data_IF_889485012496
#
_entry.id   IF_889485012496
#
_cell.length_a   1.000
_cell.length_b   1.000
_cell.length_c   1.000
_cell.angle_alpha   90.00
_cell.angle_beta   90.00
_cell.angle_gamma   90.00
#
_symmetry.space_group_name_H-M   'P 1'
#
loop_
_entity.id
_entity.type
_entity.pdbx_description
1 polymer ?
#
# COMPACT_ATOMS: atom_id res chain seq x y z
N UNK A 1 -26.06 -12.81 -0.30
CA UNK A 1 -25.99 -11.61 1.12
C UNK A 1 -26.63 -11.53 2.10
N UNK A 2 -26.81 -11.39 3.55
CA UNK A 2 -27.76 -11.17 3.98
C UNK A 2 -28.05 -10.41 5.08
N UNK A 3 -28.68 -9.45 5.08
CA UNK A 3 -28.48 -8.24 6.57
C UNK A 3 -29.62 -8.10 7.82
N UNK A 4 -28.87 -8.24 8.81
CA UNK A 4 -29.85 -8.68 9.86
C UNK A 4 -29.42 -7.55 10.82
N UNK A 5 -30.74 -6.90 10.99
CA UNK A 5 -31.28 -5.89 12.34
C UNK A 5 -30.63 -6.91 13.91
N UNK A 6 -29.31 -6.16 14.25
CA UNK A 6 -28.82 -6.88 15.77
C UNK A 6 -29.49 -5.99 17.04
N UNK A 7 -29.65 -4.63 16.51
CA UNK A 7 -30.04 -3.79 17.87
C UNK A 7 -30.35 -2.42 17.47
N UNK A 8 -32.00 -1.85 18.36
CA UNK A 8 -31.97 -0.93 18.04
C UNK A 8 -32.04 0.38 19.11
N UNK A 9 -31.46 1.14 19.25
CA UNK A 9 -30.97 2.09 20.32
C UNK A 9 -31.30 3.75 19.70
N UNK A 10 -32.24 4.06 20.25
CA UNK A 10 -32.84 5.08 19.70
C UNK A 10 -32.49 5.28 17.99
N UNK A 11 -31.96 6.57 17.82
CA UNK A 11 -31.36 6.44 16.59
C UNK A 11 -30.31 6.05 16.16
N UNK A 12 -29.93 4.98 16.65
CA UNK A 12 -28.49 4.17 16.36
C UNK A 12 -29.53 2.70 16.30
N UNK A 13 -28.92 2.10 14.93
CA UNK A 13 -28.75 0.44 15.01
C UNK A 13 -28.01 -0.07 14.69
N UNK A 14 -27.84 -1.22 15.08
CA UNK A 14 -26.98 -2.26 15.05
C UNK A 14 -27.13 -3.54 13.68
N UNK A 15 -26.26 -3.72 12.65
CA UNK A 15 -26.47 -4.40 11.78
C UNK A 15 -25.61 -5.79 11.82
N UNK A 16 -25.83 -6.63 11.25
CA UNK A 16 -25.05 -7.96 11.31
C UNK A 16 -25.29 -8.08 9.33
N UNK A 17 -24.50 -8.45 9.29
CA UNK A 17 -24.25 -8.59 7.61
C UNK A 17 -23.20 -10.16 7.34
N UNK A 18 -24.60 -10.97 6.81
CA UNK A 18 -23.93 -12.35 6.27
C UNK A 18 -23.56 -11.96 5.06
N UNK A 19 -22.19 -12.22 4.56
CA UNK A 19 -21.40 -12.38 3.34
C UNK A 19 -21.01 -14.03 3.15
N UNK A 20 -21.43 -14.25 1.66
CA UNK A 20 -20.66 -15.64 1.51
C UNK A 20 -19.36 -15.49 0.95
N UNK A 21 -18.30 -16.51 1.48
CA UNK A 21 -17.03 -16.41 1.58
C UNK A 21 -16.41 -16.08 0.49
N UNK A 22 -15.30 -14.90 0.52
CA UNK A 22 -14.65 -14.11 -0.89
C UNK A 22 -15.36 -12.94 -1.14
N UNK A 23 -16.42 -12.27 -0.55
CA UNK A 23 -17.44 -11.42 -0.28
C UNK A 23 -16.57 -10.34 0.59
N UNK A 24 -15.68 -9.13 0.55
CA UNK A 24 -15.87 -8.26 1.73
C UNK A 24 -16.88 -7.53 1.89
N UNK A 25 -16.89 -6.80 2.85
CA UNK A 25 -18.25 -5.81 2.94
C UNK A 25 -17.20 -4.58 3.86
N UNK A 26 -17.27 -3.29 3.33
CA UNK A 26 -16.71 -2.27 3.78
C UNK A 26 -17.61 -0.87 3.68
N UNK A 27 -17.72 -0.49 4.52
CA UNK A 27 -18.55 0.83 4.28
C UNK A 27 -18.31 1.76 3.41
N UNK A 28 -19.40 1.74 2.42
CA UNK A 28 -19.41 2.47 1.40
C UNK A 28 -17.81 3.90 1.48
N UNK A 29 -18.77 4.93 2.42
CA UNK A 29 -17.93 6.00 2.42
C UNK A 29 -16.39 5.69 3.04
N UNK A 30 -15.99 4.83 3.85
CA UNK A 30 -14.63 4.44 3.86
C UNK A 30 -13.34 3.89 2.70
N UNK A 31 -14.77 2.91 2.13
CA UNK A 31 -13.80 2.89 0.48
C UNK A 31 -13.82 4.07 -0.32
N UNK A 32 -14.90 4.56 -0.50
CA UNK A 32 -14.54 5.78 -1.29
C UNK A 32 -13.47 6.80 -1.10
N UNK A 33 -13.63 6.80 0.45
CA UNK A 33 -12.50 7.64 0.60
C UNK A 33 -10.90 7.07 0.64
N UNK A 34 -10.46 5.50 0.67
CA UNK A 34 -9.43 5.18 0.26
C UNK A 34 -9.31 5.18 -1.11
N UNK A 35 -10.12 5.21 -1.87
CA UNK A 35 -10.11 5.04 -3.39
C UNK A 35 -9.76 6.86 -3.89
N UNK A 36 -9.79 8.07 -3.39
CA UNK A 36 -10.12 9.09 -3.51
C UNK A 36 -8.45 9.29 -3.07
N UNK A 37 -7.99 9.16 -1.53
CA UNK A 37 -7.11 8.85 -1.66
C UNK A 37 -5.77 8.35 -2.26
N UNK A 38 -5.78 7.47 -2.45
CA UNK A 38 -5.09 6.42 -3.54
C UNK A 38 -5.02 7.22 -5.25
N UNK A 39 -6.10 8.20 -5.55
CA UNK A 39 -6.13 9.06 -7.00
C UNK A 39 -5.75 10.12 -6.35
N UNK A 40 -5.77 10.69 -5.13
CA UNK A 40 -4.77 11.97 -4.97
C UNK A 40 -3.18 11.73 -4.52
N UNK A 41 -3.16 10.71 -4.47
CA UNK A 41 -1.46 10.19 -4.05
C UNK A 41 -0.41 10.56 -5.00
N UNK A 42 -1.56 9.51 -6.18
CA UNK A 42 -0.62 9.24 -7.74
C UNK A 42 -0.95 10.68 -8.20
N UNK A 43 -1.87 11.93 -8.13
CA UNK A 43 -1.67 12.55 -9.00
C UNK A 43 -0.69 13.84 -9.01
N UNK A 44 0.33 13.97 -7.41
CA UNK A 44 0.95 14.81 -6.78
C UNK A 44 2.06 13.84 -6.20
N UNK A 45 2.84 13.48 -6.82
CA UNK A 45 4.30 12.42 -6.33
C UNK A 45 5.29 13.31 -6.35
N UNK A 46 5.73 13.79 -4.98
CA UNK A 46 6.85 15.05 -5.50
C UNK A 46 8.49 14.46 -5.77
N UNK A 47 9.01 15.63 -6.66
CA UNK A 47 10.15 15.18 -7.07
C UNK A 47 11.38 15.04 -5.93
N UNK A 48 10.80 14.47 -4.87
CA UNK A 48 11.56 14.59 -3.64
C UNK A 48 12.62 13.08 -3.98
N UNK A 49 12.30 12.73 -4.49
CA UNK A 49 12.78 11.06 -5.36
C UNK A 49 13.53 11.11 -6.84
N UNK A 50 14.03 12.09 -6.96
CA UNK A 50 14.62 12.42 -8.09
C UNK A 50 16.47 11.62 -7.74
N UNK A 51 16.51 10.16 -8.21
CA UNK A 51 17.42 9.53 -7.98
C UNK A 51 17.69 8.41 -8.99
N UNK A 52 18.60 7.98 -9.39
CA UNK A 52 18.73 6.47 -10.65
C UNK A 52 17.77 5.46 -9.22
N UNK A 53 16.74 4.71 -9.68
CA UNK A 53 16.13 3.67 -8.98
C UNK A 53 16.47 2.33 -9.30
N UNK A 54 16.47 1.49 -8.39
CA UNK A 54 16.79 0.27 -8.27
C UNK A 54 15.55 -0.57 -7.81
N UNK A 55 15.49 -2.06 -8.54
CA UNK A 55 14.49 -2.71 -7.80
C UNK A 55 14.86 -3.25 -6.20
N UNK A 56 13.87 -3.21 -5.51
CA UNK A 56 14.35 -3.85 -3.94
C UNK A 56 14.15 -5.30 -4.45
N UNK A 57 14.98 -6.32 -4.61
CA UNK A 57 14.78 -7.68 -4.65
C UNK A 57 14.74 -8.19 -3.10
N UNK A 58 13.74 -8.95 -2.86
CA UNK A 58 14.36 -9.67 -1.61
C UNK A 58 15.48 -10.37 -1.92
N UNK A 59 15.85 -10.86 -0.56
CA UNK A 59 17.18 -11.93 -0.57
C UNK A 59 16.87 -12.92 -0.75
N UNK A 60 16.79 -13.38 -2.05
CA UNK A 60 16.87 -14.94 -2.40
C UNK A 60 18.40 -15.23 -3.30
N UNK A 61 19.48 -15.50 -3.10
CA UNK A 61 20.12 -15.65 -4.36
C UNK A 61 19.36 -17.18 -4.55
N UNK A 62 19.26 -16.56 -6.03
CA UNK A 62 19.30 -18.04 -7.14
C UNK A 62 19.30 -17.14 -8.42
N UNK A 63 20.42 -18.45 -9.09
CA UNK A 63 20.66 -17.58 -10.24
C UNK A 63 20.26 -17.24 -11.13
N UNK A 64 21.20 -16.62 -12.08
CA UNK A 64 21.05 -15.11 -13.12
C UNK A 64 19.51 -15.58 -13.93
N UNK A 65 18.51 -15.28 -13.13
CA UNK A 65 16.93 -14.70 -13.15
C UNK A 65 16.94 -13.82 -14.56
N UNK A 66 15.64 -14.53 -15.59
CA UNK A 66 15.79 -13.47 -16.90
C UNK A 66 15.21 -11.93 -16.58
N UNK A 67 15.91 -10.97 -16.93
CA UNK A 67 15.91 -9.66 -16.70
C UNK A 67 14.78 -9.20 -17.47
N UNK A 68 13.20 -8.90 -17.45
CA UNK A 68 12.64 -8.07 -19.00
C UNK A 68 12.71 -6.63 -18.97
N UNK A 69 12.41 -6.02 -19.53
CA UNK A 69 12.88 -3.82 -19.41
C UNK A 69 11.59 -3.66 -19.69
N UNK A 70 10.82 -2.96 -18.90
CA UNK A 70 9.54 -2.69 -18.43
C UNK A 70 9.73 -0.69 -18.66
N UNK A 71 9.05 -0.26 -19.68
CA UNK A 71 9.21 0.83 -19.78
C UNK A 71 7.92 1.95 -19.46
N UNK A 72 8.76 2.72 -18.02
CA UNK A 72 7.48 3.32 -17.03
C UNK A 72 7.35 4.94 -17.78
N UNK A 73 6.71 5.90 -17.38
CA UNK A 73 6.32 7.06 -17.90
C UNK A 73 7.23 7.60 -16.77
N UNK A 74 7.44 7.60 -15.98
CA UNK A 74 8.26 8.38 -14.75
C UNK A 74 9.85 8.18 -14.81
N UNK A 75 9.86 6.47 -14.85
CA UNK A 75 11.59 6.04 -14.53
C UNK A 75 12.31 5.87 -15.84
N UNK A 76 11.43 6.16 -17.10
CA UNK A 76 12.19 5.20 -18.20
C UNK A 76 12.23 4.02 -18.26
N UNK A 77 12.99 3.29 -19.10
CA UNK A 77 13.12 1.80 -18.90
C UNK A 77 14.16 1.40 -17.29
N UNK A 78 12.88 0.13 -16.99
CA UNK A 78 13.18 -0.37 -15.67
C UNK A 78 13.64 -2.07 -15.78
N UNK A 79 14.92 -2.31 -15.79
CA UNK A 79 14.72 -4.03 -15.43
C UNK A 79 14.10 -4.82 -14.39
N UNK A 80 13.42 -5.60 -14.85
CA UNK A 80 12.15 -6.25 -13.81
C UNK A 80 12.74 -7.66 -13.55
N UNK A 81 13.03 -8.07 -12.38
CA UNK A 81 13.47 -9.23 -12.12
C UNK A 81 11.64 -10.09 -11.84
N UNK A 82 11.00 -11.08 -12.41
CA UNK A 82 9.85 -11.60 -12.17
C UNK A 82 9.70 -12.22 -10.67
N UNK A 83 10.51 -12.77 -9.58
CA UNK A 83 11.12 -12.62 -8.28
C UNK A 83 10.53 -11.06 -7.79
N UNK A 84 10.64 -9.88 -8.21
CA UNK A 84 10.78 -8.93 -7.43
C UNK A 84 9.21 -8.13 -7.43
N UNK A 85 8.35 -8.70 -8.33
CA UNK A 85 7.12 -8.54 -8.61
C UNK A 85 5.93 -8.71 -7.89
N UNK A 86 5.28 -8.02 -7.20
CA UNK A 86 4.42 -7.81 -5.72
C UNK A 86 2.94 -8.20 -6.73
N UNK A 87 2.31 -9.29 -6.44
CA UNK A 87 0.65 -9.27 -6.90
C UNK A 87 -0.13 -9.19 -6.16
N UNK A 88 -1.00 -8.13 -6.72
CA UNK A 88 -2.12 -7.66 -5.88
C UNK A 88 -3.62 -8.42 -6.53
N UNK A 89 -3.47 -9.45 -6.20
CA UNK A 89 -4.94 -10.34 -7.02
C UNK A 89 -6.12 -9.50 -7.30
N UNK A 90 -6.44 -8.31 -5.96
CA UNK A 90 -8.10 -7.88 -6.18
C UNK A 90 -7.63 -6.33 -6.50
N UNK A 91 -6.35 -5.99 -7.08
CA UNK A 91 -5.94 -4.76 -7.50
C UNK A 91 -6.13 -3.67 -6.34
N UNK A 92 -5.73 -2.67 -6.44
CA UNK A 92 -6.16 -1.45 -5.08
C UNK A 92 -7.22 -0.69 -5.41
N UNK A 93 -7.92 -0.86 -4.51
CA UNK A 93 -8.93 1.03 -3.83
C UNK A 93 -8.87 2.04 -5.18
N UNK A 94 -9.58 2.30 -6.00
CA UNK A 94 -9.62 2.98 -7.22
C UNK A 94 -8.80 2.52 -8.63
N UNK A 95 -8.01 1.65 -8.43
CA UNK A 95 -7.28 1.21 -9.46
C UNK A 95 -7.45 -0.59 -9.61
N UNK A 96 -8.58 -0.79 -9.80
CA UNK A 96 -9.13 -2.30 -9.88
C UNK A 96 -8.17 -3.46 -10.94
N UNK A 97 -7.72 -2.71 -11.69
CA UNK A 97 -6.83 -3.28 -13.17
C UNK A 97 -5.40 -3.94 -12.65
N UNK A 98 -4.72 -2.24 -11.77
CA UNK A 98 -4.03 -2.86 -11.44
C UNK A 98 -2.99 -3.72 -10.56
N UNK A 99 -2.56 -5.04 -10.99
CA UNK A 99 -2.34 -6.18 -10.58
C UNK A 99 -1.12 -6.24 -9.95
N UNK A 100 -0.27 -5.87 -11.04
CA UNK A 100 1.63 -6.09 -10.88
C UNK A 100 2.64 -4.84 -10.24
N UNK A 101 2.63 -4.90 -9.62
CA UNK A 101 3.78 -3.54 -8.74
C UNK A 101 5.58 -4.07 -9.23
N UNK A 102 6.31 -3.38 -9.00
CA UNK A 102 7.36 -3.26 -9.03
C UNK A 102 7.97 -2.57 -6.79
N UNK A 103 8.74 -2.74 -5.97
CA UNK A 103 9.19 -1.84 -5.50
C UNK A 103 10.74 -1.26 -5.63
N UNK A 104 10.97 -0.22 -6.18
CA UNK A 104 11.80 0.37 -6.28
C UNK A 104 12.49 1.52 -5.29
N UNK A 105 13.55 1.29 -4.81
CA UNK A 105 14.51 2.44 -4.08
C UNK A 105 14.57 3.47 -4.87
N UNK A 106 14.51 4.34 -4.34
CA UNK A 106 15.04 5.39 -4.07
C UNK A 106 16.30 6.31 -3.61
N UNK A 107 17.08 6.25 -4.54
CA UNK A 107 18.47 7.38 -3.63
C UNK A 107 18.79 7.24 -2.40
N UNK A 108 19.96 8.00 -1.92
CA UNK A 108 20.14 7.23 -0.54
C UNK A 108 19.36 7.68 1.11
N UNK A 109 18.22 8.28 0.99
CA UNK A 109 17.24 8.70 2.10
C UNK A 109 16.32 6.82 1.93
N UNK A 110 16.52 6.07 2.13
CA UNK A 110 15.47 5.07 2.61
C UNK A 110 14.18 5.28 3.54
N UNK A 111 13.60 6.18 3.33
CA UNK A 111 12.89 6.76 3.82
C UNK A 111 11.50 6.47 2.57
N UNK A 112 11.29 6.50 1.69
CA UNK A 112 10.63 6.19 0.55
C UNK A 112 10.91 5.24 -0.56
N UNK A 113 9.64 4.70 -0.58
CA UNK A 113 9.91 3.57 -2.20
C UNK A 113 8.97 3.85 -3.24
N UNK A 114 9.52 3.44 -4.21
CA UNK A 114 8.04 4.22 -5.09
C UNK A 114 7.40 2.17 -5.39
N UNK A 115 6.23 2.05 -5.79
CA UNK A 115 5.41 0.97 -6.02
C UNK A 115 4.96 1.46 -6.93
N UNK A 116 5.85 0.94 -8.27
CA UNK A 116 5.38 1.06 -9.80
C UNK A 116 4.50 -0.14 -10.44
N UNK A 117 3.92 0.14 -10.53
CA UNK A 117 2.64 -0.65 -11.54
C UNK A 117 3.15 -1.09 -13.01
N UNK A 118 2.96 -2.25 -13.10
CA UNK A 118 3.95 -3.07 -14.04
C UNK A 118 2.21 -3.31 -15.25
N UNK A 119 0.76 -3.25 -15.06
CA UNK A 119 0.04 -3.12 -16.09
C UNK A 119 -0.40 -1.57 -16.52
N UNK A 120 -0.03 -0.66 -15.56
CA UNK A 120 -0.02 1.15 -16.04
C UNK A 120 1.16 1.67 -16.10
N UNK A 121 2.35 2.21 -16.85
CA UNK A 121 3.32 2.56 -16.88
C UNK A 121 3.10 3.76 -16.23
N UNK A 122 2.41 4.53 -15.98
CA UNK A 122 2.17 6.08 -15.35
C UNK A 122 1.90 5.75 -14.33
N UNK A 123 1.17 4.95 -13.95
CA UNK A 123 0.61 4.49 -11.85
C UNK A 123 1.94 4.36 -11.19
N UNK A 124 2.17 5.05 -10.37
CA UNK A 124 3.38 4.76 -9.36
C UNK A 124 3.04 5.65 -7.92
N UNK A 125 2.74 4.72 -7.12
CA UNK A 125 2.57 5.54 -5.42
C UNK A 125 3.73 5.31 -4.70
N UNK A 126 4.10 6.90 -4.39
CA UNK A 126 5.15 6.81 -3.55
C UNK A 126 4.60 5.66 -1.54
N UNK A 127 5.57 4.94 -1.23
CA UNK A 127 5.40 4.64 -0.16
C UNK A 127 6.26 4.36 1.06
N UNK A 128 5.93 4.27 2.41
CA UNK A 128 6.96 4.25 3.23
C UNK A 128 6.50 2.67 4.22
N UNK A 129 7.57 2.28 5.22
CA UNK A 129 6.97 1.73 6.08
C UNK A 129 6.53 2.80 7.34
N UNK A 130 4.84 1.94 7.43
CA UNK A 130 4.61 2.40 8.96
C UNK A 130 5.08 2.90 10.05
N UNK A 131 6.24 1.87 10.55
CA UNK A 131 6.68 1.92 11.78
C UNK A 131 7.61 3.10 12.05
N UNK A 132 7.96 3.72 10.92
CA UNK A 132 8.60 5.22 10.92
C UNK A 132 7.76 6.34 11.49
N UNK A 133 6.23 5.72 11.68
CA UNK A 133 5.51 7.00 12.31
C UNK A 133 4.70 6.00 13.52
N UNK A 134 4.69 5.02 13.79
CA UNK A 134 3.86 4.07 14.44
C UNK A 134 4.86 3.09 14.76
N UNK A 135 5.88 3.22 15.88
CA UNK A 135 6.95 1.77 15.85
C UNK A 135 6.33 0.65 15.92
N UNK A 136 5.00 0.21 16.99
CA UNK A 136 4.34 -1.04 17.27
C UNK A 136 3.38 -1.36 16.05
N UNK A 137 3.38 -0.37 14.76
CA UNK A 137 2.28 -0.63 13.76
C UNK A 137 1.52 -2.14 13.95
N UNK A 138 2.33 -3.06 13.43
CA UNK A 138 2.20 -4.19 13.02
C UNK A 138 1.54 -4.98 14.44
N UNK A 139 2.25 -4.73 15.48
CA UNK A 139 1.70 -5.01 16.60
C UNK A 139 0.05 -4.72 16.79
N UNK A 140 -0.22 -3.59 16.39
CA UNK A 140 -1.55 -2.90 16.58
C UNK A 140 -2.65 -3.69 15.28
N UNK A 141 -2.10 -4.06 14.65
CA UNK A 141 -2.78 -4.33 13.54
C UNK A 141 -3.49 -5.41 13.85
N UNK A 142 -5.17 -5.04 13.43
CA UNK A 142 -6.34 -5.73 14.13
C UNK A 142 -6.88 -6.32 12.23
N UNK A 143 -6.38 -6.99 11.60
CA UNK A 143 -7.18 -7.28 10.40
C UNK A 143 -8.57 -7.76 10.24
N UNK A 144 -9.37 -7.62 9.21
CA UNK A 144 -10.84 -7.49 9.52
C UNK A 144 -10.85 -9.10 9.17
N UNK A 145 -11.51 -10.32 9.56
CA UNK A 145 -11.95 -11.51 9.48
C UNK A 145 -11.98 -12.01 8.05
N UNK A 146 -12.24 -11.32 6.67
CA UNK A 146 -11.79 -12.14 5.16
C UNK A 146 -10.60 -11.25 4.99
N UNK A 147 -9.88 -10.76 5.70
CA UNK A 147 -8.33 -11.27 4.84
C UNK A 147 -7.41 -11.26 6.16
N UNK A 148 -7.93 -12.18 7.42
CA UNK A 148 -7.05 -13.15 8.10
C UNK A 148 -6.79 -14.24 7.44
N UNK A 149 -7.68 -15.20 6.54
CA UNK A 149 -7.33 -15.90 5.67
C UNK A 149 -6.56 -15.95 4.36
N UNK A 150 -6.65 -14.88 3.76
CA UNK A 150 -5.56 -14.70 2.77
C UNK A 150 -4.25 -14.49 3.72
N UNK A 151 -3.87 -13.82 4.39
CA UNK A 151 -2.69 -13.40 5.61
C UNK A 151 -2.27 -15.08 6.39
N UNK A 152 -3.09 -16.08 6.46
CA UNK A 152 -3.30 -17.22 7.36
C UNK A 152 -1.81 -17.83 6.52
N UNK A 153 -1.17 -19.02 7.23
CA UNK A 153 -0.81 -18.51 9.02
C UNK A 153 -0.39 -17.60 9.16
N UNK A 154 -0.47 -16.76 9.97
CA UNK A 154 0.13 -15.24 10.66
C UNK A 154 1.53 -15.69 11.26
N UNK A 155 1.47 -16.69 11.85
CA UNK A 155 2.53 -16.68 12.71
C UNK A 155 3.30 -16.95 12.25
N UNK A 156 3.82 -17.77 10.76
CA UNK A 156 4.77 -18.41 10.18
C UNK A 156 5.29 -17.98 8.48
N UNK A 157 4.21 -16.54 8.37
CA UNK A 157 4.37 -15.90 7.36
C UNK A 157 5.11 -14.50 7.35
N UNK A 158 5.77 -14.06 6.61
CA UNK A 158 6.61 -13.24 7.34
C UNK A 158 5.90 -11.70 6.26
N UNK A 159 5.51 -11.07 7.21
CA UNK A 159 4.65 -9.83 6.28
C UNK A 159 5.20 -8.55 6.76
N UNK A 160 5.41 -7.98 5.27
CA UNK A 160 5.66 -6.51 4.97
C UNK A 160 4.60 -5.78 5.02
N UNK A 161 4.45 -4.44 5.70
CA UNK A 161 3.11 -3.57 5.79
C UNK A 161 4.13 -1.87 4.81
N UNK A 162 3.34 -1.60 4.01
CA UNK A 162 3.82 -0.23 3.35
C UNK A 162 2.56 0.89 3.73
N UNK A 163 2.62 1.93 3.64
CA UNK A 163 1.71 2.84 3.60
C UNK A 163 1.47 3.98 2.40
N UNK A 164 0.99 4.39 1.75
CA UNK A 164 0.87 5.03 0.76
C UNK A 164 0.66 6.37 1.47
N UNK A 165 1.58 7.31 0.63
CA UNK A 165 2.43 8.62 1.20
C UNK A 165 1.51 9.51 -0.20
N UNK A 166 0.51 10.91 0.54
CA UNK A 166 0.03 11.88 -0.55
C UNK A 166 1.01 13.16 -0.37
N UNK A 167 1.36 13.64 -1.39
CA UNK A 167 2.23 15.47 -1.34
C UNK A 167 1.28 15.89 -1.38
N UNK A 168 1.22 16.87 -0.85
CA UNK A 168 0.21 18.42 -1.11
C UNK A 168 0.87 19.52 -0.92
N UNK A 169 1.76 20.19 -1.51
CA UNK A 169 2.46 21.21 -1.44
C UNK A 169 3.99 20.51 -0.49
N UNK A 170 3.65 21.34 0.16
CA UNK A 170 5.15 21.00 1.52
C UNK A 170 4.92 19.85 2.74
N UNK A 171 3.54 19.33 2.45
CA UNK A 171 3.32 18.48 3.09
C UNK A 171 2.83 17.49 2.65
N UNK A 172 3.13 16.29 3.52
CA UNK A 172 2.96 14.47 3.37
C UNK A 172 2.09 14.60 4.11
N UNK A 173 1.37 13.64 3.99
CA UNK A 173 0.47 12.62 4.74
C UNK A 173 0.49 11.06 4.78
N UNK A 174 0.75 10.10 5.15
CA UNK A 174 0.59 8.15 5.23
C UNK A 174 -0.56 8.00 5.49
N UNK A 175 -1.58 7.04 4.97
CA UNK A 175 -2.71 6.55 5.08
C UNK A 175 -2.61 5.42 5.55
N UNK A 176 -2.60 5.14 7.27
CA UNK A 176 -2.20 4.29 8.19
C UNK A 176 -3.41 3.57 8.13
N UNK A 177 -4.78 4.14 7.70
CA UNK A 177 -5.97 3.23 7.75
C UNK A 177 -6.24 2.45 6.67
N UNK A 178 -4.79 2.04 5.59
CA UNK A 178 -5.19 1.45 4.68
C UNK A 178 -3.76 0.71 4.39
N UNK A 179 -3.29 0.03 4.98
CA UNK A 179 -1.90 -0.60 4.51
C UNK A 179 -1.98 -1.38 3.57
N UNK A 180 -0.64 -1.59 2.98
CA UNK A 180 -0.14 -2.45 1.84
C UNK A 180 0.51 -3.43 2.42
N UNK A 181 -0.47 -5.00 2.69
CA UNK A 181 0.52 -5.50 3.51
C UNK A 181 0.90 -6.82 2.29
N UNK A 182 1.82 -7.66 2.36
CA UNK A 182 2.62 -8.14 0.97
C UNK A 182 3.24 -9.65 2.45
N UNK A 183 2.78 -10.41 1.84
CA UNK A 183 3.62 -11.83 1.98
C UNK A 183 4.48 -12.40 1.51
N UNK A 184 6.05 -11.96 2.20
CA UNK A 184 7.58 -11.85 1.43
C UNK A 184 7.56 -13.04 0.67
N UNK A 185 7.15 -14.26 0.97
CA UNK A 185 7.64 -14.97 0.51
C UNK A 185 6.84 -15.67 -0.92
N UNK A 186 5.86 -15.30 -1.15
CA UNK A 186 4.71 -15.35 -2.39
C UNK A 186 4.94 -14.13 -3.23
N UNK A 187 5.18 -13.04 -2.95
CA UNK A 187 4.59 -11.71 -3.40
C UNK A 187 3.62 -11.37 -3.30
N UNK A 188 2.82 -12.01 -2.78
CA UNK A 188 1.25 -11.84 -2.80
C UNK A 188 1.07 -10.55 -1.67
N UNK A 189 0.08 -9.95 -2.07
CA UNK A 189 0.01 -8.26 -1.45
C UNK A 189 -1.64 -8.17 -1.51
N UNK A 190 -2.33 -7.17 -0.31
CA UNK A 190 -3.36 -6.72 -0.52
C UNK A 190 -3.61 -5.20 0.63
N UNK A 191 -3.94 -4.81 -0.12
CA UNK A 191 -4.39 -3.39 0.52
C UNK A 191 -5.84 -3.48 1.46
N UNK A 192 -5.46 -3.40 2.76
CA UNK A 192 -6.46 -4.00 4.04
C UNK A 192 -6.86 -2.75 4.08
N UNK A 193 -8.23 -2.69 4.18
CA UNK A 193 -8.87 -1.12 5.31
C UNK A 193 -9.30 -2.11 6.64
N UNK A 194 -8.53 -1.04 7.32
CA UNK A 194 -8.49 -1.09 8.93
C UNK A 194 -9.75 -1.17 9.44
N UNK A 195 -10.64 -1.55 10.54
CA UNK A 195 -11.67 -0.55 11.69
C UNK A 195 -11.33 0.19 12.17
N UNK A 196 -10.04 1.26 12.03
CA UNK A 196 -9.84 2.38 13.02
C UNK A 196 -10.33 3.18 12.80
N UNK A 197 -10.02 4.49 13.61
CA UNK A 197 -10.47 5.69 13.61
C UNK A 197 -10.19 6.48 12.30
N UNK A 198 -10.64 7.52 11.74
CA UNK A 198 -10.26 8.24 10.57
C UNK A 198 -9.30 9.28 10.73
N UNK A 199 -8.48 9.09 11.89
CA UNK A 199 -7.18 9.70 12.19
C UNK A 199 -6.18 9.42 11.60
N UNK A 200 -6.60 8.13 11.13
CA UNK A 200 -5.26 7.19 10.31
C UNK A 200 -5.25 7.41 9.29
N UNK A 201 -6.21 8.21 8.40
CA UNK A 201 -6.22 7.87 7.17
C UNK A 201 -5.35 9.36 6.68
N UNK A 202 -4.79 9.96 7.32
CA UNK A 202 -4.08 11.47 6.93
C UNK A 202 -2.83 11.30 8.15
N UNK A 203 -2.04 10.46 8.39
CA UNK A 203 -0.91 11.04 8.99
C UNK A 203 -0.11 11.78 8.97
N UNK A 204 0.18 12.68 9.42
CA UNK A 204 1.18 13.63 8.99
C UNK A 204 2.77 13.57 8.67
N UNK A 205 3.41 13.42 7.78
CA UNK A 205 4.93 12.76 7.42
C UNK A 205 6.04 14.03 7.60
N UNK A 206 6.68 14.07 9.10
CA UNK A 206 7.93 14.64 8.68
C UNK A 206 8.67 14.63 7.46
N UNK A 207 8.94 15.43 7.02
CA UNK A 207 9.39 15.36 6.06
C UNK A 207 11.55 16.04 6.04
N UNK A 208 12.53 15.59 5.78
CA UNK A 208 13.65 16.24 6.59
C UNK A 208 13.41 17.68 5.58
N UNK A 209 14.27 18.68 6.12
CA UNK A 209 14.09 20.41 5.33
C UNK A 209 15.79 19.56 4.47
N UNK A 210 15.21 19.98 3.29
CA UNK A 210 16.44 19.57 2.10
C UNK A 210 17.05 20.78 2.96
N UNK A 211 18.45 20.46 2.93
CA UNK A 211 19.56 21.43 3.48
C UNK A 211 19.60 22.69 1.69
N UNK A 212 18.96 23.52 2.00
CA UNK A 212 19.29 24.51 0.39
C UNK A 212 20.94 24.97 1.02
N UNK A 213 21.84 23.96 0.57
CA UNK A 213 23.45 24.38 0.90
C UNK A 213 24.20 23.61 0.22
N UNK A 214 23.98 24.12 -1.33
CA UNK A 214 25.55 24.01 -1.24
C UNK A 214 25.73 25.38 -2.84
N UNK A 215 27.05 25.74 -2.47
CA UNK A 215 27.31 27.22 -3.26
C UNK A 215 27.91 26.91 -4.53
#
# INVERSE_FOLDING_TARGET
>A
MRVVVLEVKGSSVRLGIEAPEGVRVHRDEVLRRIEEENRHAMENPREIVSGGVSQKTGTTDKGREAMVTFRTVRFGEIPVAESGVIRFPDGLPGFPGAHRFLLLETGEAQVFYWLQSLDDPALAFVVMDPALLVPDYMARLVLPEWDREFFSPLASTSLTAMVIVTFSGETATANLLAPLLVRDEERLGRQVILAESEEWLRQPVFLPKRNSESP
#
